data_IF_049993839173
#
_entry.id   IF_049993839173
#
_cell.length_a   1.000
_cell.length_b   1.000
_cell.length_c   1.000
_cell.angle_alpha   90.00
_cell.angle_beta   90.00
_cell.angle_gamma   90.00
#
_symmetry.space_group_name_H-M   'P 1'
#
loop_
_entity.id
_entity.type
_entity.pdbx_description
1 polymer ?
#
# COMPACT_ATOMS: atom_id res chain seq x y z
N UNK A 1 22.80 -10.25 7.72
CA UNK A 1 21.83 -9.94 6.89
C UNK A 1 20.43 -9.73 7.82
N UNK A 2 19.34 -9.13 8.40
CA UNK A 2 18.53 -9.34 9.07
C UNK A 2 17.76 -9.94 8.40
N UNK A 3 17.08 -11.03 8.90
CA UNK A 3 15.42 -11.67 8.76
C UNK A 3 14.53 -10.46 8.64
N UNK A 4 14.26 -10.68 7.06
CA UNK A 4 13.15 -9.39 6.99
C UNK A 4 11.99 -9.70 7.13
N UNK A 5 11.64 -10.89 6.99
CA UNK A 5 10.21 -11.48 7.51
C UNK A 5 10.19 -11.42 9.13
N UNK A 6 11.49 -12.01 10.17
CA UNK A 6 11.26 -12.03 11.50
C UNK A 6 11.17 -10.79 11.73
N UNK A 7 11.26 -9.46 11.28
CA UNK A 7 11.54 -8.20 11.91
C UNK A 7 9.92 -7.60 11.18
N UNK A 8 9.04 -8.23 10.09
CA UNK A 8 7.59 -7.84 10.03
C UNK A 8 6.75 -8.92 11.09
N UNK A 9 7.42 -9.94 11.25
CA UNK A 9 6.69 -10.86 12.65
C UNK A 9 6.77 -10.29 13.83
N UNK A 10 8.02 -9.33 14.29
CA UNK A 10 7.90 -8.63 15.39
C UNK A 10 6.98 -6.98 15.39
N UNK A 11 7.12 -6.49 14.13
CA UNK A 11 6.34 -5.40 13.93
C UNK A 11 4.57 -5.63 13.64
N UNK A 12 4.69 -6.99 13.86
CA UNK A 12 2.82 -7.50 13.51
C UNK A 12 2.58 -7.51 12.21
N UNK A 13 3.45 -6.66 11.34
CA UNK A 13 3.16 -6.29 9.62
C UNK A 13 2.21 -7.83 8.99
N UNK A 14 2.87 -9.10 9.55
CA UNK A 14 2.58 -10.60 9.53
C UNK A 14 2.31 -10.50 10.94
N UNK A 15 0.57 -10.65 11.43
CA UNK A 15 -0.43 -11.00 10.32
C UNK A 15 -1.43 -9.92 9.87
N UNK A 16 -0.77 -8.58 10.32
CA UNK A 16 -1.98 -7.52 9.85
C UNK A 16 -1.80 -6.78 8.54
N UNK A 17 -1.12 -7.25 7.77
CA UNK A 17 -0.86 -6.86 6.38
C UNK A 17 -0.70 -8.08 5.21
N UNK A 18 0.17 -9.13 5.83
CA UNK A 18 0.32 -10.26 5.08
C UNK A 18 -0.09 -11.20 5.90
N UNK A 19 -0.49 -12.73 5.41
CA UNK A 19 -1.15 -14.01 5.94
C UNK A 19 0.31 -14.55 7.07
N UNK A 20 -0.24 -14.93 7.55
CA UNK A 20 0.64 -16.06 8.98
C UNK A 20 1.30 -17.34 7.69
N UNK A 21 2.97 -16.90 7.84
CA UNK A 21 3.59 -18.14 7.23
C UNK A 21 4.18 -16.96 5.94
N UNK A 22 3.75 -15.82 5.58
CA UNK A 22 4.28 -15.23 4.70
C UNK A 22 6.06 -14.95 4.61
N UNK A 23 6.89 -15.55 3.46
CA UNK A 23 7.98 -15.37 3.76
C UNK A 23 8.63 -14.26 2.54
N UNK A 24 9.13 -13.25 2.96
CA UNK A 24 9.72 -12.37 2.35
C UNK A 24 11.07 -12.34 2.00
N UNK A 25 11.26 -12.70 0.55
CA UNK A 25 12.34 -13.24 0.01
C UNK A 25 13.47 -12.09 0.45
N UNK A 26 13.02 -10.84 -0.04
CA UNK A 26 14.51 -9.33 0.41
C UNK A 26 13.47 -8.55 0.59
N UNK A 27 14.71 -7.77 1.01
CA UNK A 27 14.93 -6.03 1.52
C UNK A 27 13.95 -5.13 0.16
N UNK A 28 12.97 -4.46 0.14
CA UNK A 28 13.00 -3.37 -0.11
C UNK A 28 13.92 -2.04 0.20
N UNK A 29 14.47 -1.52 -0.77
CA UNK A 29 15.32 0.12 -0.89
C UNK A 29 14.48 0.62 -2.36
N UNK A 30 13.81 1.45 -1.08
CA UNK A 30 13.12 2.64 -2.24
C UNK A 30 14.19 4.07 -1.65
N UNK A 31 14.39 4.52 -3.38
CA UNK A 31 15.48 5.23 -3.57
C UNK A 31 14.90 6.32 -4.50
N UNK A 32 15.65 7.74 -3.77
CA UNK A 32 14.72 9.05 -4.92
C UNK A 32 15.87 9.81 -5.30
N UNK A 33 16.50 9.91 -6.21
CA UNK A 33 16.53 9.89 -7.36
C UNK A 33 16.75 8.76 -8.02
N UNK A 34 16.30 8.01 -9.36
CA UNK A 34 16.46 7.06 -9.49
C UNK A 34 18.02 6.58 -10.63
N UNK A 35 18.07 5.51 -10.45
CA UNK A 35 19.25 4.71 -11.61
C UNK A 35 18.77 4.64 -12.90
N UNK A 36 19.78 4.91 -13.79
CA UNK A 36 19.19 4.96 -15.17
C UNK A 36 19.82 3.63 -15.93
N UNK A 37 19.51 2.10 -15.05
CA UNK A 37 19.57 0.70 -15.56
C UNK A 37 18.19 0.54 -15.22
N UNK A 38 17.21 -0.59 -15.84
CA UNK A 38 16.16 -1.19 -15.47
C UNK A 38 16.08 -2.32 -15.69
N UNK A 39 15.55 -3.41 -15.27
CA UNK A 39 15.27 -5.15 -15.74
C UNK A 39 13.94 -5.36 -16.94
N UNK A 40 13.73 -6.26 -17.65
CA UNK A 40 12.88 -6.57 -18.42
C UNK A 40 11.65 -6.99 -17.06
N UNK A 41 11.83 -7.13 -16.49
CA UNK A 41 10.95 -7.90 -15.30
C UNK A 41 9.51 -6.75 -14.60
N UNK A 42 8.22 -7.08 -14.86
CA UNK A 42 7.49 -6.20 -14.42
C UNK A 42 6.96 -6.49 -12.99
N UNK A 43 6.50 -5.64 -12.17
CA UNK A 43 6.20 -5.90 -10.73
C UNK A 43 4.88 -4.82 -10.69
N UNK A 44 4.44 -4.71 -9.30
CA UNK A 44 3.17 -3.94 -8.40
C UNK A 44 4.20 -3.47 -7.36
N UNK A 45 4.14 -2.27 -7.39
CA UNK A 45 4.20 -1.56 -6.10
C UNK A 45 3.06 -1.14 -5.05
N UNK A 46 3.03 -1.58 -3.72
CA UNK A 46 1.90 -1.34 -3.29
C UNK A 46 2.42 -0.63 -1.85
N UNK A 47 1.82 0.43 -1.53
CA UNK A 47 2.23 1.24 -0.15
C UNK A 47 0.51 1.24 0.86
N UNK A 48 0.62 0.84 1.90
CA UNK A 48 -0.64 0.42 2.85
C UNK A 48 -0.27 0.95 4.00
N UNK A 49 -1.58 1.31 4.58
CA UNK A 49 -1.27 2.21 5.93
C UNK A 49 -2.65 1.01 7.31
N UNK A 50 -2.09 0.06 7.63
CA UNK A 50 -3.08 -1.30 8.79
C UNK A 50 -3.21 0.20 9.83
N UNK A 51 -3.05 1.40 10.02
CA UNK A 51 -3.02 1.93 11.42
C UNK A 51 -3.52 3.39 11.40
N UNK A 52 -4.83 3.35 10.75
CA UNK A 52 -5.71 5.06 10.36
C UNK A 52 -5.84 5.63 11.49
N UNK A 53 -6.57 4.93 12.45
CA UNK A 53 -6.71 5.50 13.55
C UNK A 53 -6.11 4.95 14.46
N UNK A 54 -6.14 3.67 15.25
CA UNK A 54 -4.94 3.20 16.00
C UNK A 54 -3.98 1.90 14.85
N UNK A 55 -3.59 1.20 15.70
CA UNK A 55 -3.38 -0.41 15.83
C UNK A 55 -3.75 -0.70 15.02
N UNK A 56 -3.55 -1.41 13.60
CA UNK A 56 -4.73 -2.95 12.92
C UNK A 56 -6.15 -2.33 13.09
N UNK A 57 -6.33 -1.24 12.70
CA UNK A 57 -7.69 -0.33 12.80
C UNK A 57 -8.31 -1.38 12.12
N UNK A 58 -9.53 -2.81 12.47
CA UNK A 58 -10.37 -3.26 11.62
C UNK A 58 -11.76 -2.49 11.23
N UNK A 59 -11.90 -0.84 12.04
CA UNK A 59 -13.29 -0.49 11.70
C UNK A 59 -13.06 0.02 10.27
N UNK A 60 -11.88 0.64 9.86
CA UNK A 60 -12.11 1.04 8.80
C UNK A 60 -11.05 0.61 7.89
N UNK A 61 -10.10 -0.66 7.93
CA UNK A 61 -9.42 -1.32 7.68
C UNK A 61 -8.54 -0.95 7.22
N UNK A 62 -7.53 -1.34 5.83
CA UNK A 62 -6.07 -0.95 5.42
C UNK A 62 -6.35 0.08 4.50
N UNK A 63 -5.67 1.29 4.65
CA UNK A 63 -5.41 2.38 3.65
C UNK A 63 -4.60 2.30 2.70
N UNK A 64 -4.90 2.14 1.05
CA UNK A 64 -3.82 2.27 0.30
C UNK A 64 -3.07 3.97 -0.44
N UNK A 65 -1.95 3.91 0.25
CA UNK A 65 -1.28 4.73 0.03
C UNK A 65 -0.99 5.15 -1.11
N UNK A 66 -0.17 4.02 -1.79
CA UNK A 66 0.12 3.84 -3.44
C UNK A 66 -0.35 2.81 -4.30
N UNK A 67 -0.20 2.54 -5.49
CA UNK A 67 -0.17 1.26 -6.17
C UNK A 67 -0.10 1.56 -7.12
N UNK A 68 1.12 0.95 -7.82
CA UNK A 68 1.87 0.81 -9.19
C UNK A 68 1.68 0.12 -9.94
N UNK A 69 1.53 -0.45 -11.10
CA UNK A 69 1.40 -1.71 -12.03
C UNK A 69 2.91 -1.11 -13.40
N UNK A 70 3.40 -2.10 -13.45
CA UNK A 70 4.44 -2.00 -14.79
C UNK A 70 5.73 -1.64 -13.64
N UNK A 71 6.19 -1.54 -12.65
CA UNK A 71 7.55 -0.93 -12.15
C UNK A 71 8.31 -2.03 -12.55
N UNK A 72 9.92 -1.18 -13.14
CA UNK A 72 11.19 -2.05 -13.04
C UNK A 72 11.81 -2.40 -11.87
N UNK A 73 12.55 -2.72 -11.93
CA UNK A 73 13.90 -2.70 -10.65
C UNK A 73 14.95 -2.03 -11.78
N UNK A 74 16.02 -1.71 -10.61
CA UNK A 74 17.57 -1.41 -11.45
C UNK A 74 18.13 -2.91 -11.07
N UNK A 75 19.32 -3.11 -11.73
CA UNK A 75 20.18 -3.97 -11.28
C UNK A 75 20.96 -4.21 -10.24
N UNK A 76 20.68 -3.18 -9.64
CA UNK A 76 21.08 -3.02 -8.34
C UNK A 76 20.14 -3.23 -7.52
N UNK A 77 19.00 -3.23 -7.81
CA UNK A 77 17.68 -4.15 -7.42
C UNK A 77 16.65 -2.63 -6.52
N UNK A 78 16.77 -1.50 -6.86
CA UNK A 78 15.65 -0.22 -6.71
C UNK A 78 14.94 -0.43 -7.39
N UNK A 79 14.05 0.34 -7.18
CA UNK A 79 12.42 0.46 -7.27
C UNK A 79 12.31 1.10 -8.40
N UNK A 80 12.09 1.21 -9.69
CA UNK A 80 12.06 2.17 -10.75
C UNK A 80 10.62 2.44 -11.29
N UNK A 81 9.98 3.40 -10.91
CA UNK A 81 8.30 3.81 -10.42
C UNK A 81 8.00 4.65 -11.93
N UNK A 82 9.41 5.07 -12.47
CA UNK A 82 9.13 6.20 -13.82
C UNK A 82 8.97 5.61 -14.77
N UNK A 83 7.67 5.06 -15.60
CA UNK A 83 7.43 4.27 -16.46
C UNK A 83 6.13 3.20 -16.09
N UNK A 84 5.75 2.96 -14.68
CA UNK A 84 5.14 2.21 -14.54
C UNK A 84 3.34 3.21 -14.60
N UNK A 85 2.89 2.17 -14.52
CA UNK A 85 1.41 2.51 -14.35
C UNK A 85 0.39 2.94 -13.15
N UNK A 86 0.11 4.15 -12.69
CA UNK A 86 -0.71 4.73 -11.39
C UNK A 86 -2.18 3.94 -11.18
N UNK A 87 -2.38 3.13 -10.99
CA UNK A 87 -3.69 2.50 -10.05
C UNK A 87 -4.30 3.88 -9.05
N UNK A 88 -3.38 3.95 -8.11
CA UNK A 88 -3.65 4.80 -7.20
C UNK A 88 -2.37 5.50 -6.94
N UNK A 89 -2.41 6.78 -7.16
CA UNK A 89 -1.51 8.21 -7.43
C UNK A 89 -0.82 8.06 -5.83
N UNK A 90 0.22 8.42 -5.78
CA UNK A 90 0.93 8.35 -4.09
C UNK A 90 0.41 9.40 -3.50
N UNK A 91 -0.11 8.87 -1.96
CA UNK A 91 -0.61 10.20 -1.34
C UNK A 91 0.20 10.25 0.10
N UNK A 92 0.74 10.96 0.76
CA UNK A 92 1.92 11.18 1.85
C UNK A 92 1.62 10.37 3.19
N UNK A 93 2.13 9.65 4.07
CA UNK A 93 1.38 9.50 5.61
C UNK A 93 1.18 10.57 5.71
N UNK A 94 -0.57 10.78 6.48
CA UNK A 94 -0.79 11.74 7.36
C UNK A 94 -1.62 11.30 8.74
N UNK A 95 -0.82 10.54 9.40
CA UNK A 95 -1.19 9.77 10.62
C UNK A 95 -1.93 10.58 11.50
N UNK A 96 -3.06 10.27 12.01
CA UNK A 96 -3.50 11.09 13.58
C UNK A 96 -2.25 10.84 14.58
N UNK A 97 -1.90 12.47 15.06
CA UNK A 97 -1.29 12.66 16.50
C UNK A 97 -1.68 11.92 17.32
N UNK A 98 -1.54 10.63 17.52
CA UNK A 98 -2.40 10.27 18.90
C UNK A 98 -1.86 10.46 20.34
N UNK A 99 -0.74 11.01 20.01
CA UNK A 99 0.07 11.52 21.48
C UNK A 99 -1.17 12.70 21.68
N UNK A 100 -1.20 13.81 21.03
CA UNK A 100 -2.27 14.62 21.32
C UNK A 100 -3.33 14.68 21.74
N UNK A 101 -4.09 13.32 21.68
CA UNK A 101 -5.70 12.68 22.02
C UNK A 101 -5.64 11.89 23.10
N UNK A 102 -4.67 10.68 23.16
CA UNK A 102 -4.08 9.98 24.31
C UNK A 102 -2.86 9.60 25.03
N UNK A 103 -2.26 11.09 24.80
CA UNK A 103 -0.84 10.83 25.32
C UNK A 103 0.14 10.23 25.56
N UNK A 104 -0.09 9.05 24.53
CA UNK A 104 1.35 8.35 24.11
C UNK A 104 1.21 8.62 22.18
N UNK A 105 2.64 8.21 22.14
CA UNK A 105 2.84 8.71 20.53
C UNK A 105 2.62 6.81 19.59
N UNK A 106 1.65 6.91 18.81
CA UNK A 106 1.66 5.84 17.99
C UNK A 106 1.99 5.99 16.87
N UNK A 107 2.77 5.93 16.42
CA UNK A 107 3.08 6.07 14.70
C UNK A 107 2.50 4.72 13.87
N UNK A 108 1.82 5.13 12.84
CA UNK A 108 1.55 4.32 12.47
C UNK A 108 1.92 3.71 11.24
N UNK A 109 2.01 2.12 10.67
CA UNK A 109 3.00 1.72 10.48
C UNK A 109 2.49 1.53 8.38
N UNK A 110 3.63 2.39 7.48
CA UNK A 110 3.39 2.35 6.19
C UNK A 110 4.55 1.23 5.73
N UNK A 111 3.46 0.42 4.96
CA UNK A 111 4.07 -0.83 4.72
C UNK A 111 4.62 -0.56 3.03
N UNK A 112 5.39 -1.42 2.58
CA UNK A 112 5.76 -0.97 1.22
C UNK A 112 5.98 -2.39 0.99
N UNK A 113 5.05 -2.78 -0.15
CA UNK A 113 5.41 -3.96 -0.81
C UNK A 113 5.61 -4.56 -2.15
N UNK A 114 6.83 -4.68 -3.28
CA UNK A 114 6.78 -5.48 -4.01
C UNK A 114 6.26 -6.58 -4.47
N UNK A 115 5.55 -6.35 -5.33
CA UNK A 115 4.47 -8.03 -5.78
C UNK A 115 5.19 -8.21 -6.90
N UNK A 116 5.15 -9.40 -7.76
CA UNK A 116 5.42 -10.32 -8.83
C UNK A 116 4.12 -11.18 -9.53
N UNK A 117 3.64 -11.41 -10.46
CA UNK A 117 2.66 -12.40 -10.88
C UNK A 117 3.30 -13.68 -10.36
N UNK A 118 2.69 -14.58 -9.66
CA UNK A 118 3.16 -16.02 -9.32
C UNK A 118 3.30 -16.67 -10.85
N UNK A 119 4.57 -17.54 -10.87
CA UNK A 119 5.04 -18.38 -12.25
C UNK A 119 3.61 -19.41 -12.36
N UNK A 120 2.36 -19.24 -12.04
CA UNK A 120 1.33 -20.13 -12.57
C UNK A 120 1.18 -20.15 -14.11
N UNK A 121 0.92 -21.47 -14.84
CA UNK A 121 0.66 -21.54 -15.87
C UNK A 121 -0.50 -21.19 -16.07
N UNK A 122 -1.14 -21.36 -16.01
CA UNK A 122 -2.99 -20.92 -16.20
C UNK A 122 -3.62 -19.78 -15.81
N UNK A 123 -2.73 -18.41 -16.09
CA UNK A 123 -3.16 -17.03 -16.35
C UNK A 123 -2.03 -16.37 -17.39
N UNK A 124 -2.34 -15.50 -18.35
CA UNK A 124 -1.70 -14.47 -18.34
C UNK A 124 -1.92 -13.50 -17.43
N UNK A 125 -1.08 -13.81 -16.91
CA UNK A 125 -0.43 -12.25 -15.31
C UNK A 125 -0.39 -11.33 -16.33
N UNK A 126 -1.26 -10.10 -16.50
CA UNK A 126 -1.21 -8.93 -17.50
C UNK A 126 -0.68 -8.01 -16.12
N UNK A 127 -0.44 -7.03 -15.77
CA UNK A 127 0.26 -5.74 -15.13
C UNK A 127 -1.11 -4.50 -15.80
N UNK A 128 -1.64 -4.82 -16.62
CA UNK A 128 -2.84 -3.84 -17.02
C UNK A 128 -3.40 -3.51 -15.32
N UNK A 129 -3.73 -1.95 -15.73
CA UNK A 129 -4.20 -1.25 -14.20
C UNK A 129 -6.05 -1.84 -14.68
N UNK A 130 -6.82 -1.94 -15.93
CA UNK A 130 -7.88 -2.53 -16.06
C UNK A 130 -8.08 -4.05 -15.18
N UNK A 131 -6.74 -4.85 -15.53
CA UNK A 131 -7.29 -6.54 -15.14
C UNK A 131 -7.09 -6.08 -13.23
N UNK A 132 -6.16 -5.57 -13.06
CA UNK A 132 -5.64 -5.21 -11.68
C UNK A 132 -6.65 -4.67 -10.84
N UNK A 133 -7.95 -3.84 -11.53
CA UNK A 133 -8.95 -3.42 -10.89
C UNK A 133 -10.35 -4.17 -10.91
N UNK A 134 -9.75 -5.53 -11.51
CA UNK A 134 -11.14 -6.36 -11.53
C UNK A 134 -12.13 -6.73 -10.76
N UNK A 135 -11.01 -7.06 -9.10
CA UNK A 135 -12.18 -7.19 -8.12
C UNK A 135 -13.12 -6.37 -7.49
N UNK A 136 -12.95 -5.03 -7.96
CA UNK A 136 -13.34 -3.79 -7.36
C UNK A 136 -14.33 -3.40 -8.42
N UNK A 137 -14.46 -3.57 -9.34
CA UNK A 137 -15.86 -3.06 -10.41
C UNK A 137 -16.73 -2.83 -10.03
N UNK A 138 -17.48 -1.81 -9.44
CA UNK A 138 -18.73 -1.11 -9.08
C UNK A 138 -18.98 -1.09 -7.35
N UNK A 139 -17.19 -1.07 -6.63
CA UNK A 139 -16.87 -0.76 -5.22
C UNK A 139 -16.22 0.49 -5.35
N UNK A 140 -16.42 1.60 -5.84
CA UNK A 140 -15.70 3.16 -5.89
C UNK A 140 -14.72 3.28 -4.63
N UNK A 141 -15.04 2.57 -3.52
CA UNK A 141 -14.17 2.89 -2.39
C UNK A 141 -13.14 1.73 -2.22
N UNK A 142 -12.90 1.27 -3.16
CA UNK A 142 -11.63 0.04 -3.18
C UNK A 142 -10.57 0.26 -4.11
N UNK A 143 -11.02 0.52 -5.40
CA UNK A 143 -9.68 0.35 -6.39
C UNK A 143 -10.07 2.05 -7.49
N UNK A 144 -11.09 2.67 -7.05
CA UNK A 144 -11.50 4.34 -7.37
C UNK A 144 -12.28 4.27 -8.49
N UNK A 145 -13.67 4.99 -8.25
CA UNK A 145 -14.16 5.51 -9.07
C UNK A 145 -13.16 6.61 -9.43
N UNK A 146 -13.85 7.92 -9.98
CA UNK A 146 -12.64 8.95 -10.51
C UNK A 146 -12.42 9.64 -9.16
N UNK A 147 -12.86 9.67 -8.05
CA UNK A 147 -12.69 10.09 -6.60
C UNK A 147 -10.83 9.51 -5.91
N UNK A 148 -10.12 9.79 -5.81
CA UNK A 148 -8.89 9.34 -5.06
C UNK A 148 -8.62 10.07 -3.99
N UNK A 149 -9.63 10.09 -3.28
CA UNK A 149 -9.45 10.69 -2.09
C UNK A 149 -9.33 9.78 -0.86
N UNK A 150 -8.43 10.16 0.45
CA UNK A 150 -8.40 8.98 1.17
C UNK A 150 -9.90 8.37 1.51
N UNK A 151 -10.65 8.11 1.86
CA UNK A 151 -12.28 7.55 1.76
C UNK A 151 -12.13 6.14 0.66
N UNK A 152 -11.74 6.84 -0.41
CA UNK A 152 -12.10 5.76 -1.62
C UNK A 152 -10.72 4.73 -1.55
N UNK A 153 -9.85 4.93 -0.63
CA UNK A 153 -8.53 4.16 0.04
C UNK A 153 -8.65 3.18 1.28
N UNK A 154 -9.87 3.62 1.94
CA UNK A 154 -10.25 2.63 3.43
C UNK A 154 -10.42 1.56 2.53
N UNK A 155 -10.33 0.84 3.53
CA UNK A 155 -11.47 -1.01 3.58
C UNK A 155 -10.59 -1.65 1.98
N UNK A 156 -9.16 -1.47 1.31
CA UNK A 156 -8.17 -1.82 1.09
C UNK A 156 -8.18 -3.38 1.66
N UNK A 157 -8.04 -4.57 1.06
CA UNK A 157 -7.44 -5.76 1.83
C UNK A 157 -6.59 -6.14 0.55
N UNK A 158 -5.12 -6.37 1.35
CA UNK A 158 -4.25 -6.45 0.62
C UNK A 158 -3.85 -7.99 0.46
N UNK A 159 -4.68 -8.78 1.36
CA UNK A 159 -4.46 -10.20 0.86
C UNK A 159 -5.13 -10.57 -0.13
N UNK A 160 -6.64 -10.37 0.16
CA UNK A 160 -7.73 -10.10 -1.07
C UNK A 160 -7.23 -10.05 -2.82
N UNK A 161 -6.41 -9.02 -2.22
CA UNK A 161 -6.00 -8.29 -3.65
C UNK A 161 -4.48 -9.04 -4.63
N UNK A 162 -3.67 -9.94 -3.16
CA UNK A 162 -2.66 -10.54 -3.36
C UNK A 162 -3.07 -11.79 -4.32
N UNK A 163 -3.90 -12.25 -3.64
CA UNK A 163 -4.99 -13.64 -4.33
C UNK A 163 -5.35 -13.83 -5.66
N UNK A 164 -6.53 -13.06 -5.44
CA UNK A 164 -6.95 -12.51 -6.98
C UNK A 164 -6.27 -12.54 -7.96
N UNK A 165 -5.37 -11.85 -8.05
CA UNK A 165 -4.29 -11.05 -8.93
C UNK A 165 -3.27 -12.42 -9.29
N UNK A 166 -3.64 -13.37 -8.41
CA UNK A 166 -2.63 -14.24 -8.37
C UNK A 166 -0.68 -13.63 -8.34
N UNK A 167 -0.93 -12.98 -7.65
CA UNK A 167 0.45 -12.32 -6.89
C UNK A 167 1.27 -13.29 -6.20
N UNK A 168 2.61 -12.47 -5.70
CA UNK A 168 3.51 -13.16 -4.59
C UNK A 168 4.47 -11.97 -4.69
N UNK A 169 4.29 -11.79 -3.23
CA UNK A 169 5.56 -10.33 -2.32
C UNK A 169 6.99 -10.74 -2.51
N UNK A 170 7.57 -10.32 -3.12
CA UNK A 170 9.10 -10.57 -3.55
C UNK A 170 10.14 -9.81 -2.44
N UNK A 171 9.16 -8.41 -2.40
CA UNK A 171 10.46 -7.62 -1.51
C UNK A 171 9.29 -6.83 -0.33
N UNK A 172 9.42 -6.52 0.89
CA UNK A 172 9.24 -5.58 1.22
C UNK A 172 10.14 -4.92 2.30
N UNK A 173 9.03 -3.53 2.89
CA UNK A 173 9.97 -2.81 3.61
C UNK A 173 8.49 -1.93 4.44
N UNK A 174 9.13 -1.26 5.62
CA UNK A 174 7.74 -0.11 6.15
C UNK A 174 8.66 0.68 6.78
N UNK A 175 7.84 1.86 7.43
CA UNK A 175 8.21 2.89 8.09
C UNK A 175 7.04 3.12 9.27
N UNK A 176 7.82 3.62 10.02
CA UNK A 176 7.08 4.16 11.47
C UNK A 176 6.86 6.30 10.74
N UNK A 177 5.43 6.16 10.89
CA UNK A 177 5.44 7.63 10.84
C UNK A 177 4.23 8.41 12.02
N UNK A 178 5.20 9.15 12.47
CA UNK A 178 4.14 9.84 13.75
C UNK A 178 3.33 11.08 13.30
N UNK A 179 1.62 11.21 13.68
CA UNK A 179 1.44 12.25 13.31
C UNK A 179 1.67 13.61 14.14
N UNK A 180 1.86 15.06 13.01
CA UNK A 180 1.43 16.10 13.80
C UNK A 180 0.13 16.68 14.04
N UNK A 181 0.05 18.16 14.51
CA UNK A 181 -0.95 19.15 14.77
C UNK A 181 -1.14 19.35 12.78
N UNK A 182 -0.46 19.17 12.17
CA UNK A 182 -0.53 19.54 10.74
C UNK A 182 -1.50 18.32 10.28
N UNK A 183 -0.97 17.09 10.34
CA UNK A 183 -1.34 15.81 9.66
C UNK A 183 -2.73 15.40 10.38
N UNK A 184 -2.90 15.89 11.80
CA UNK A 184 -4.10 15.49 12.65
C UNK A 184 -5.25 17.06 11.29
N UNK A 185 -5.18 17.73 11.43
CA UNK A 185 -5.82 18.85 10.81
C UNK A 185 -6.26 18.08 9.23
N UNK A 186 -5.18 17.53 8.57
CA UNK A 186 -5.65 17.34 7.27
C UNK A 186 -6.36 15.55 6.94
N UNK A 187 -5.95 15.03 7.94
CA UNK A 187 -6.74 13.71 8.03
C UNK A 187 -8.47 14.35 8.83
N UNK A 188 -8.40 15.09 9.43
CA UNK A 188 -9.99 16.00 9.90
C UNK A 188 -10.46 16.13 8.38
N UNK A 189 -10.16 16.83 7.98
CA UNK A 189 -10.17 18.02 6.53
C UNK A 189 -10.62 16.73 5.19
N UNK A 190 -9.61 15.77 5.35
CA UNK A 190 -9.85 14.47 4.46
C UNK A 190 -11.20 13.13 4.87
N UNK A 191 -11.49 13.39 5.71
CA UNK A 191 -12.40 12.53 6.29
C UNK A 191 -13.45 13.07 6.16
N UNK A 192 -13.47 15.16 6.35
CA UNK A 192 -15.12 15.36 5.90
C UNK A 192 -15.29 15.62 4.88
N UNK A 193 -14.23 15.80 3.91
CA UNK A 193 -14.29 16.36 2.68
C UNK A 193 -14.50 15.21 1.89
N UNK A 194 -14.41 13.95 2.12
CA UNK A 194 -14.65 12.30 1.38
C UNK A 194 -16.03 12.16 1.97
N UNK A 195 -16.49 12.40 3.20
CA UNK A 195 -18.13 12.18 3.80
C UNK A 195 -18.59 12.86 2.84
N UNK A 196 -18.64 14.06 2.54
CA UNK A 196 -19.37 14.74 2.06
C UNK A 196 -19.59 14.35 0.47
N UNK A 197 -18.20 14.24 -0.42
CA UNK A 197 -18.10 14.01 -1.79
C UNK A 197 -18.88 12.58 -1.75
N UNK A 198 -18.57 11.57 -0.85
CA UNK A 198 -19.83 10.02 -0.59
C UNK A 198 -21.26 10.55 -0.40
N UNK A 199 -21.48 11.44 -0.26
CA UNK A 199 -22.84 12.10 0.48
C UNK A 199 -23.26 12.34 -0.90
N UNK A 200 -23.13 12.83 -1.50
CA UNK A 200 -22.91 13.49 -2.95
C UNK A 200 -23.39 12.65 -4.47
N UNK A 201 -22.87 11.24 -4.04
CA UNK A 201 -22.36 10.32 -4.75
C UNK A 201 -21.47 10.80 -6.23
N UNK A 202 -20.48 11.13 -5.53
CA UNK A 202 -18.92 11.56 -6.26
C UNK A 202 -17.66 10.18 -6.26
#
# INVERSE_FOLDING_TARGET
MTDITKVFQEHQLIPDVLPAGTKIPYNLGVHWPLPDDVSDDEYVLLMVDPDLTHYNDSTFGQVRHWLVAKVALSHSGDVIVNGGSAISPYVGPAPLAAHLIVGNARPSRYTFLLLKHTSSPSLPATFDPPTLRGEYEGDASKLGGSSQNIIDRMGFNTLAFIEKNGLEVVAATFAFVEGNVKSSLTNAAMLVSGAAQKAVGY
#
